data_IF_216553762653
#
_entry.id   IF_216553762653
#
_cell.length_a   1.000
_cell.length_b   1.000
_cell.length_c   1.000
_cell.angle_alpha   90.00
_cell.angle_beta   90.00
_cell.angle_gamma   90.00
#
_symmetry.space_group_name_H-M   'P 1'
#
loop_
_entity.id
_entity.type
_entity.pdbx_description
1 polymer ?
#
# COMPACT_ATOMS: atom_id res chain seq x y z
N UNK A 1 -19.72 0.05 12.77
CA UNK A 1 -18.87 1.16 11.79
C UNK A 1 -17.33 0.39 11.51
N UNK A 2 -17.08 0.38 10.37
CA UNK A 2 -15.76 0.31 9.73
C UNK A 2 -15.16 1.11 10.66
N UNK A 3 -13.44 0.86 11.66
CA UNK A 3 -12.93 1.62 12.39
C UNK A 3 -11.97 2.99 11.41
N UNK A 4 -12.43 3.82 10.85
CA UNK A 4 -11.61 4.51 9.97
C UNK A 4 -10.96 5.60 10.76
N UNK A 5 -9.52 5.46 10.75
CA UNK A 5 -8.62 6.33 11.47
C UNK A 5 -8.11 7.78 10.62
N UNK A 6 -7.65 8.58 11.40
CA UNK A 6 -7.15 9.68 10.59
C UNK A 6 -6.09 9.43 10.15
N UNK A 7 -5.55 10.54 9.27
CA UNK A 7 -4.05 10.12 8.22
C UNK A 7 -2.87 10.50 9.24
N UNK A 8 -3.34 11.12 10.36
CA UNK A 8 -2.32 10.96 11.10
C UNK A 8 -1.77 9.69 11.81
N UNK A 9 -3.24 9.32 12.39
CA UNK A 9 -3.38 8.07 12.98
C UNK A 9 -2.27 6.77 12.17
N UNK A 10 -3.08 6.74 10.81
CA UNK A 10 -2.35 5.60 9.83
C UNK A 10 -0.77 5.97 9.43
N UNK A 11 -0.54 7.27 9.39
CA UNK A 11 1.11 7.45 9.44
C UNK A 11 1.92 7.33 10.81
N UNK A 12 1.27 8.03 12.05
CA UNK A 12 2.24 7.01 13.27
C UNK A 12 1.86 5.57 13.15
N UNK A 13 1.44 4.52 13.12
CA UNK A 13 1.34 3.39 12.90
C UNK A 13 2.46 2.78 12.09
N UNK A 14 2.37 3.29 10.98
CA UNK A 14 3.32 3.05 9.86
C UNK A 14 4.72 3.74 10.34
N UNK A 15 4.62 4.04 10.82
CA UNK A 15 6.17 4.80 11.05
C UNK A 15 6.68 4.10 12.22
N UNK A 16 6.08 3.67 13.57
CA UNK A 16 6.42 2.57 14.04
C UNK A 16 6.79 1.33 13.73
N UNK A 17 6.55 0.92 12.65
CA UNK A 17 6.78 -0.52 12.08
C UNK A 17 8.55 -0.35 11.91
N UNK A 18 9.11 -0.97 12.17
CA UNK A 18 10.94 -1.04 12.21
C UNK A 18 11.58 -1.58 10.91
N UNK A 19 10.74 -2.56 10.76
CA UNK A 19 11.23 -3.57 9.62
C UNK A 19 11.04 -2.99 8.04
N UNK A 20 11.52 -2.64 7.83
CA UNK A 20 11.65 -1.83 6.18
C UNK A 20 10.47 -3.06 5.32
N UNK A 21 10.09 -4.24 5.43
CA UNK A 21 9.76 -4.92 4.49
C UNK A 21 7.85 -4.68 5.22
N UNK A 22 8.14 -4.70 6.43
CA UNK A 22 6.68 -4.46 7.00
C UNK A 22 6.03 -3.24 7.04
N UNK A 23 7.08 -1.93 7.00
CA UNK A 23 6.59 -0.79 6.99
C UNK A 23 6.33 -0.62 4.86
N UNK A 24 7.15 -0.89 4.07
CA UNK A 24 6.75 -1.08 2.61
C UNK A 24 5.57 -1.54 2.40
N UNK A 25 5.30 -3.04 3.30
CA UNK A 25 3.87 -3.90 2.97
C UNK A 25 2.94 -2.88 3.41
N UNK A 26 2.98 -2.35 5.01
CA UNK A 26 1.44 -1.51 5.16
C UNK A 26 1.57 -0.31 4.29
N UNK A 27 2.36 0.25 3.96
CA UNK A 27 2.88 1.44 3.60
C UNK A 27 1.40 1.15 2.08
N UNK A 28 1.84 0.29 1.05
CA UNK A 28 1.37 0.56 0.36
C UNK A 28 -0.53 -0.33 0.43
N UNK A 29 -0.49 -1.11 1.23
CA UNK A 29 -1.85 -1.14 1.77
C UNK A 29 -2.81 0.14 2.15
N UNK A 30 -1.85 1.13 2.52
CA UNK A 30 -2.35 2.68 3.09
C UNK A 30 -2.34 3.44 1.57
N UNK A 31 -1.17 3.42 1.16
CA UNK A 31 -1.60 4.43 0.06
C UNK A 31 -2.21 3.59 -1.29
N UNK A 32 -2.78 2.57 -1.51
CA UNK A 32 -3.26 1.96 -2.47
C UNK A 32 -4.54 1.18 -2.10
N UNK A 33 -4.76 1.37 -1.10
CA UNK A 33 -6.12 0.76 -0.02
C UNK A 33 -6.08 -1.02 -0.90
N UNK A 34 -4.79 -1.80 -1.26
CA UNK A 34 -4.13 -3.06 -1.25
C UNK A 34 -5.34 -3.86 0.68
N UNK A 35 -5.43 -5.01 -0.36
CA UNK A 35 -5.90 -6.10 1.20
C UNK A 35 -4.28 -6.57 1.42
N UNK A 36 -4.54 -6.96 2.97
CA UNK A 36 -3.05 -7.62 3.31
C UNK A 36 -2.69 -8.66 2.31
N UNK A 37 -3.67 -9.56 1.84
CA UNK A 37 -3.24 -10.83 1.56
C UNK A 37 -2.67 -10.22 0.26
N UNK A 38 -3.16 -9.23 -0.55
CA UNK A 38 -2.48 -8.66 -2.12
C UNK A 38 -1.19 -8.20 -2.46
N UNK A 39 -0.86 -7.66 -0.72
CA UNK A 39 0.34 -6.39 -0.14
C UNK A 39 1.41 -7.69 -0.19
N UNK A 40 1.05 -9.00 0.67
CA UNK A 40 2.21 -9.76 0.89
C UNK A 40 2.21 -10.78 -0.20
N UNK A 41 1.63 -10.74 -1.19
CA UNK A 41 1.90 -11.77 -2.54
C UNK A 41 2.71 -11.00 -3.50
N UNK A 42 2.75 -9.40 -3.47
CA UNK A 42 3.19 -8.77 -4.67
C UNK A 42 4.31 -9.86 -4.93
N UNK A 43 5.03 -10.11 -6.21
CA UNK A 43 6.32 -10.23 -6.74
C UNK A 43 6.93 -8.82 -6.61
N UNK A 44 7.89 -8.94 -7.03
CA UNK A 44 8.86 -7.61 -7.23
C UNK A 44 8.77 -7.87 -9.02
N UNK A 45 8.17 -8.17 -9.59
CA UNK A 45 8.04 -8.20 -11.10
C UNK A 45 6.53 -7.29 -11.04
N UNK A 46 5.76 -6.96 -10.02
CA UNK A 46 4.66 -6.34 -9.87
C UNK A 46 4.90 -4.99 -10.41
N UNK A 47 6.09 -4.45 -9.78
CA UNK A 47 6.93 -3.00 -10.16
C UNK A 47 7.06 -2.84 -11.31
N UNK A 48 6.39 -1.92 -12.44
CA UNK A 48 7.07 -1.58 -13.25
C UNK A 48 7.65 -0.17 -13.16
N UNK A 49 8.48 0.14 -13.11
CA UNK A 49 9.54 1.06 -13.25
C UNK A 49 9.78 2.18 -14.29
N UNK A 50 9.47 1.28 -15.61
CA UNK A 50 9.71 2.45 -16.81
C UNK A 50 7.80 2.72 -17.33
N UNK A 51 7.17 2.29 -16.85
CA UNK A 51 5.73 2.41 -17.32
C UNK A 51 5.05 3.36 -15.72
N UNK A 52 5.93 3.38 -15.37
CA UNK A 52 4.85 3.72 -13.48
C UNK A 52 4.00 3.45 -13.05
N UNK A 53 3.72 1.97 -13.06
CA UNK A 53 2.73 1.52 -12.34
C UNK A 53 3.00 0.18 -11.78
N UNK A 54 2.05 -0.19 -10.47
CA UNK A 54 2.00 -1.27 -9.70
C UNK A 54 0.94 -2.30 -10.51
N UNK A 55 1.08 -3.61 -10.59
CA UNK A 55 0.33 -4.45 -10.74
C UNK A 55 -0.14 -5.38 -9.84
N UNK A 56 -1.16 -5.37 -9.70
CA UNK A 56 -2.21 -5.91 -8.17
C UNK A 56 -3.05 -7.18 -8.87
N UNK A 57 -2.81 -8.46 -8.57
CA UNK A 57 -3.64 -9.59 -8.49
C UNK A 57 -4.62 -9.53 -7.47
N UNK A 58 -5.89 -9.65 -7.63
CA UNK A 58 -6.86 -9.56 -6.74
C UNK A 58 -7.58 -10.71 -6.19
N UNK A 59 -8.76 -11.06 -5.81
CA UNK A 59 -9.87 -12.15 -6.02
C UNK A 59 -9.72 -12.94 -7.47
N UNK A 60 -10.18 -13.91 -7.44
CA UNK A 60 -10.40 -14.67 -8.66
C UNK A 60 -9.24 -14.70 -9.94
N UNK A 61 -8.15 -14.17 -9.45
CA UNK A 61 -7.00 -14.15 -10.57
C UNK A 61 -6.98 -12.49 -11.39
N UNK A 62 -8.07 -11.83 -10.97
CA UNK A 62 -8.15 -10.66 -11.93
C UNK A 62 -7.46 -9.61 -11.17
N UNK A 63 -6.44 -9.04 -12.43
CA UNK A 63 -5.37 -8.07 -12.35
C UNK A 63 -5.93 -6.47 -12.01
N UNK A 64 -5.49 -5.92 -11.29
CA UNK A 64 -5.32 -4.00 -11.68
C UNK A 64 -4.00 -3.54 -11.83
N UNK A 65 -4.19 -2.30 -12.33
CA UNK A 65 -3.07 -1.49 -12.53
C UNK A 65 -3.13 -0.28 -11.61
N UNK A 66 -2.29 -0.03 -10.80
CA UNK A 66 -2.45 1.28 -9.96
C UNK A 66 -1.07 1.88 -10.81
N UNK A 67 -1.59 3.34 -10.66
CA UNK A 67 -0.33 4.35 -10.94
C UNK A 67 0.74 4.19 -9.88
N UNK A 68 1.99 4.37 -9.88
CA UNK A 68 2.86 4.14 -9.10
C UNK A 68 3.43 5.71 -9.07
N UNK A 69 3.81 6.48 -7.76
CA UNK A 69 3.61 7.60 -7.64
C UNK A 69 5.58 7.94 -7.56
N UNK A 70 6.08 9.09 -7.35
CA UNK A 70 7.36 8.84 -7.42
C UNK A 70 7.65 9.09 -5.85
N UNK A 71 7.07 9.22 -4.91
CA UNK A 71 7.58 8.51 -3.18
C UNK A 71 7.44 7.53 -3.01
N UNK A 72 6.70 6.51 -3.82
CA UNK A 72 6.34 4.80 -3.69
C UNK A 72 7.59 3.90 -4.29
N UNK A 73 7.94 4.81 -5.82
CA UNK A 73 8.89 3.82 -6.04
C UNK A 73 10.11 3.76 -5.38
N UNK A 74 10.94 4.92 -5.19
CA UNK A 74 12.08 4.85 -4.42
C UNK A 74 11.97 4.15 -3.18
N UNK A 75 10.85 4.45 -2.05
CA UNK A 75 10.47 3.46 -1.23
C UNK A 75 10.43 1.84 -1.11
N UNK A 76 10.25 1.42 -2.44
CA UNK A 76 10.06 0.21 -2.86
C UNK A 76 11.53 -0.32 -3.42
N UNK A 77 12.43 0.76 -3.75
CA UNK A 77 13.59 -0.28 -4.03
C UNK A 77 14.90 0.25 -2.97
N UNK A 78 14.29 1.02 -1.70
CA UNK A 78 15.07 0.68 -0.57
C UNK A 78 15.07 -0.14 0.16
N UNK A 79 13.40 -0.64 0.32
CA UNK A 79 13.15 -1.83 0.86
C UNK A 79 13.99 -3.20 0.41
N UNK A 80 13.29 -3.07 -1.27
CA UNK A 80 14.02 -4.33 -1.45
C UNK A 80 15.50 -4.69 -1.96
N UNK A 81 16.43 -3.54 -1.47
CA UNK A 81 17.44 -3.85 -1.21
C UNK A 81 18.22 -4.20 0.11
N UNK A 82 17.33 -4.06 1.03
CA UNK A 82 17.61 -4.81 2.30
C UNK A 82 17.08 -6.25 2.52
N UNK A 83 16.88 -6.63 1.49
CA UNK A 83 17.07 -8.28 1.02
C UNK A 83 17.32 -9.22 -0.71
N UNK A 84 16.75 -8.02 -1.36
CA UNK A 84 17.66 -8.50 -2.74
C UNK A 84 16.78 -9.53 -3.01
N UNK A 85 15.68 -10.31 -3.04
CA UNK A 85 14.71 -11.09 -3.13
C UNK A 85 14.46 -10.81 -4.41
N UNK A 86 14.70 -11.95 -5.53
CA UNK A 86 14.30 -11.80 -6.65
C UNK A 86 12.52 -12.55 -7.41
N UNK A 87 11.91 -12.93 -6.10
CA UNK A 87 10.98 -13.66 -6.73
C UNK A 87 9.55 -12.36 -5.93
N UNK A 88 10.07 -12.32 -4.38
CA UNK A 88 8.95 -11.41 -3.64
C UNK A 88 9.21 -9.90 -3.26
N UNK A 89 8.30 -9.10 -3.49
CA UNK A 89 8.46 -7.45 -3.48
C UNK A 89 8.72 -7.44 -1.31
N UNK A 90 7.66 -8.45 -0.73
CA UNK A 90 8.00 -8.61 0.74
C UNK A 90 7.97 -10.03 0.97
N UNK A 91 9.15 -10.38 1.26
CA UNK A 91 9.89 -11.78 1.62
C UNK A 91 9.82 -12.00 2.78
N UNK A 92 9.53 -13.25 3.59
CA UNK A 92 9.91 -14.03 4.47
C UNK A 92 11.40 -13.98 5.18
N UNK A 93 11.30 -14.04 6.14
CA UNK A 93 12.66 -13.58 6.80
C UNK A 93 13.75 -14.51 6.26
N UNK A 94 13.88 -15.80 5.61
CA UNK A 94 14.34 -16.59 5.30
C UNK A 94 14.72 -16.73 3.75
N UNK A 95 13.54 -15.31 2.82
CA UNK A 95 13.43 -15.36 1.51
C UNK A 95 13.15 -16.25 0.31
N UNK A 96 12.56 -17.66 1.10
CA UNK A 96 12.10 -18.46 0.38
C UNK A 96 10.80 -18.44 -0.37
N UNK A 97 9.74 -17.76 0.85
CA UNK A 97 8.92 -17.62 0.54
C UNK A 97 8.34 -15.90 0.82
N UNK A 98 6.90 -15.92 0.46
CA UNK A 98 6.77 -14.53 0.36
C UNK A 98 6.28 -14.27 2.05
N UNK A 99 5.91 -13.01 2.47
CA UNK A 99 6.01 -12.52 3.90
C UNK A 99 4.39 -13.73 4.35
N UNK A 100 4.55 -14.04 5.34
CA UNK A 100 3.11 -14.80 6.09
C UNK A 100 2.19 -13.61 6.35
N UNK A 101 0.87 -13.89 6.23
CA UNK A 101 0.27 -13.07 6.21
C UNK A 101 -0.09 -12.62 7.99
N UNK A 102 -0.26 -14.00 8.53
CA UNK A 102 0.46 -13.79 9.92
C UNK A 102 1.34 -13.20 10.85
N UNK A 103 2.59 -13.30 10.33
CA UNK A 103 3.35 -12.59 10.51
C UNK A 103 3.03 -11.40 10.42
N UNK A 104 2.97 -10.36 9.09
CA UNK A 104 2.35 -9.17 8.98
C UNK A 104 1.58 -8.60 9.96
N UNK A 105 0.24 -9.41 9.86
CA UNK A 105 -0.84 -8.75 11.23
C UNK A 105 -0.01 -8.85 12.43
N UNK A 106 0.89 -9.88 12.94
CA UNK A 106 1.63 -9.55 14.41
C UNK A 106 1.99 -8.45 14.19
N UNK A 107 3.19 -8.34 13.38
CA UNK A 107 3.70 -6.70 13.51
C UNK A 107 2.65 -5.58 13.54
N UNK A 108 1.47 -5.62 12.59
CA UNK A 108 0.80 -4.64 12.93
C UNK A 108 0.67 -4.42 14.16
N UNK A 109 -0.05 -5.68 15.14
CA UNK A 109 -0.24 -5.76 16.42
C UNK A 109 0.62 -5.23 17.04
N UNK A 110 1.88 -5.49 17.17
CA UNK A 110 2.90 -5.14 17.80
C UNK A 110 3.04 -3.47 17.87
N UNK A 111 2.75 -2.58 16.36
CA UNK A 111 2.63 -1.78 16.25
C UNK A 111 1.35 -0.90 16.54
N UNK A 112 0.58 -1.16 16.25
CA UNK A 112 -0.91 -0.99 16.90
C UNK A 112 -0.79 -0.61 18.26
N UNK A 113 -0.69 -1.25 19.14
CA UNK A 113 -0.39 -1.37 20.81
C UNK A 113 0.90 -0.63 21.11
N UNK A 114 2.04 -0.67 20.41
CA UNK A 114 3.03 0.62 20.88
C UNK A 114 2.30 2.40 20.55
N UNK A 115 1.39 2.05 19.30
CA UNK A 115 0.75 3.65 19.26
C UNK A 115 -0.34 3.69 20.26
N UNK A 116 -0.43 2.80 21.71
CA UNK A 116 -1.70 2.82 22.07
C UNK A 116 -2.76 3.10 22.02
N UNK A 117 -3.15 2.50 20.33
CA UNK A 117 -4.37 2.33 19.47
C UNK A 117 -5.14 0.94 19.69
N UNK A 118 -6.48 1.05 20.05
CA UNK A 118 -7.59 0.27 20.81
C UNK A 118 -7.40 -0.98 19.70
N UNK A 119 -8.10 -2.41 20.20
CA UNK A 119 -7.63 -3.45 19.23
C UNK A 119 -8.81 -3.40 17.67
N UNK A 120 -9.98 -2.43 17.81
CA UNK A 120 -10.28 -2.79 17.08
C UNK A 120 -9.80 -1.69 15.82
N UNK A 121 -8.67 -1.32 15.76
CA UNK A 121 -7.87 -0.81 14.43
C UNK A 121 -6.89 -2.12 13.88
N UNK A 122 -7.59 -2.30 12.39
CA UNK A 122 -7.02 -3.74 12.32
C UNK A 122 -6.06 -3.14 10.70
N UNK A 123 -4.68 -3.96 10.17
CA UNK A 123 -4.71 -4.31 8.82
C UNK A 123 -6.56 -3.45 8.03
N UNK A 124 -7.06 -4.43 8.25
CA UNK A 124 -8.30 -3.58 7.50
C UNK A 124 -9.03 -2.64 7.31
N UNK A 125 -8.43 -1.45 8.19
CA UNK A 125 -9.51 -0.29 9.00
C UNK A 125 -8.09 0.79 8.16
N UNK A 126 -6.93 0.23 7.59
CA UNK A 126 -6.11 1.20 6.74
C UNK A 126 -6.64 1.13 5.50
N UNK A 127 -7.19 0.46 5.06
CA UNK A 127 -7.63 0.52 3.69
C UNK A 127 -9.19 1.00 3.53
N UNK A 128 -9.80 1.01 4.44
CA UNK A 128 -10.55 1.73 4.81
C UNK A 128 -10.76 3.62 5.03
N UNK A 129 -9.52 3.40 5.85
CA UNK A 129 -9.07 4.48 6.14
C UNK A 129 -8.58 5.36 4.37
N UNK A 130 -8.06 4.95 3.68
CA UNK A 130 -7.67 4.76 2.06
C UNK A 130 -9.06 5.25 1.64
N UNK A 131 -9.89 4.56 1.56
CA UNK A 131 -10.94 4.82 0.90
C UNK A 131 -11.92 6.22 1.05
N UNK A 132 -11.82 6.52 2.41
CA UNK A 132 -12.58 7.62 3.42
C UNK A 132 -11.86 9.02 3.00
N UNK A 133 -10.41 8.93 2.93
CA UNK A 133 -9.46 9.81 2.69
C UNK A 133 -9.57 10.25 1.30
N UNK A 134 -9.94 8.94 0.56
CA UNK A 134 -9.62 9.61 -0.95
C UNK A 134 -11.08 10.28 -1.48
N UNK A 135 -12.22 9.74 -0.85
CA UNK A 135 -13.92 10.04 -0.96
C UNK A 135 -13.84 11.74 -0.23
N UNK A 136 -13.11 12.20 0.90
CA UNK A 136 -13.14 13.52 1.60
C UNK A 136 -12.63 14.46 0.58
N UNK A 137 -11.19 13.64 0.04
CA UNK A 137 -10.73 14.68 -1.17
C UNK A 137 -11.26 14.61 -2.88
N UNK A 138 -12.38 14.32 -2.67
CA UNK A 138 -13.35 14.71 -3.71
C UNK A 138 -13.20 13.62 -4.67
N UNK A 139 -12.26 12.14 -4.39
CA UNK A 139 -12.47 11.19 -5.74
C UNK A 139 -13.48 10.81 -5.99
N UNK A 140 -14.14 10.36 -7.07
CA UNK A 140 -15.37 9.94 -7.77
C UNK A 140 -15.62 8.47 -7.38
N UNK A 141 -16.34 7.95 -6.13
CA UNK A 141 -16.29 6.50 -5.66
C UNK A 141 -16.40 5.62 -6.79
N UNK A 142 -16.72 5.78 -8.11
CA UNK A 142 -16.25 4.39 -8.89
C UNK A 142 -14.74 4.41 -9.10
N UNK A 143 -14.35 5.10 -9.02
CA UNK A 143 -13.08 5.37 -8.75
C UNK A 143 -11.71 4.24 -7.59
N UNK A 144 -12.19 4.52 -6.89
CA UNK A 144 -11.93 4.14 -5.15
C UNK A 144 -12.56 3.00 -5.65
N UNK A 145 -13.32 2.27 -6.08
CA UNK A 145 -14.42 1.02 -5.91
C UNK A 145 -12.76 0.21 -7.02
N UNK A 146 -12.51 1.01 -8.24
CA UNK A 146 -11.70 0.12 -9.18
C UNK A 146 -10.16 0.41 -8.59
N UNK A 147 -9.75 1.37 -7.50
CA UNK A 147 -8.75 1.32 -6.95
C UNK A 147 -8.38 -0.19 -5.95
N UNK A 148 -10.10 -0.48 -5.25
CA UNK A 148 -9.86 -1.36 -4.30
C UNK A 148 -10.32 -2.73 -4.85
N UNK A 149 -10.23 -2.69 -6.28
CA UNK A 149 -10.48 -3.85 -6.94
C UNK A 149 -11.94 -4.30 -6.47
N UNK A 150 -13.04 -3.58 -6.83
CA UNK A 150 -14.22 -4.45 -6.61
C UNK A 150 -14.61 -5.14 -7.96
N UNK A 151 -15.57 -6.50 -7.75
CA UNK A 151 -15.52 -7.59 -8.69
C UNK A 151 -16.72 -7.21 -9.86
N UNK A 152 -17.53 -6.11 -9.47
CA UNK A 152 -18.84 -5.83 -10.57
C UNK A 152 -17.90 -5.11 -11.59
N UNK A 153 -16.79 -3.96 -11.48
CA UNK A 153 -16.44 -3.76 -12.71
C UNK A 153 -15.06 -4.33 -13.08
N UNK A 154 -15.00 -4.69 -14.86
CA UNK A 154 -13.04 -4.75 -15.36
C UNK A 154 -12.65 -3.92 -15.05
N UNK A 155 -12.28 -4.17 -14.23
CA UNK A 155 -10.71 -2.61 -13.63
C UNK A 155 -9.68 -2.94 -14.33
N UNK A 156 -9.00 -3.92 -14.82
CA UNK A 156 -7.85 -3.54 -15.86
C UNK A 156 -7.81 -2.86 -17.21
N UNK A 157 -8.95 -2.94 -17.72
CA UNK A 157 -9.33 -1.68 -18.88
C UNK A 157 -10.18 -0.47 -18.46
N UNK A 158 -10.84 -0.22 -17.03
CA UNK A 158 -11.21 1.21 -16.87
C UNK A 158 -9.79 2.17 -16.58
N UNK A 159 -8.37 1.66 -16.26
CA UNK A 159 -7.08 2.56 -15.98
C UNK A 159 -7.23 2.77 -16.89
N UNK A 160 -6.68 2.42 -18.20
CA UNK A 160 -6.08 2.47 -19.45
C UNK A 160 -7.45 3.01 -20.06
N UNK A 161 -8.30 3.33 -20.04
CA UNK A 161 -9.67 3.98 -20.59
C UNK A 161 -9.71 5.32 -19.65
N UNK A 162 -9.28 6.06 -18.33
CA UNK A 162 -9.32 6.85 -18.13
C UNK A 162 -8.33 8.31 -18.75
N UNK A 163 -9.05 8.84 -19.03
CA UNK A 163 -8.34 10.50 -19.83
C UNK A 163 -6.96 10.78 -19.18
N UNK A 164 -5.58 11.13 -19.86
CA UNK A 164 -5.20 11.40 -19.39
C UNK A 164 -4.84 12.90 -18.53
N UNK A 165 -5.98 13.73 -17.85
CA UNK A 165 -6.02 14.68 -17.06
C UNK A 165 -6.76 14.14 -15.95
N UNK A 166 -7.64 13.10 -15.68
CA UNK A 166 -8.06 11.95 -14.60
C UNK A 166 -6.80 11.44 -14.11
N UNK A 167 -6.16 10.62 -14.62
CA UNK A 167 -4.87 9.39 -14.63
C UNK A 167 -4.00 10.50 -13.24
N UNK A 168 -3.36 12.14 -14.12
CA UNK A 168 -2.70 12.74 -13.50
C UNK A 168 -3.21 14.00 -12.32
N UNK A 169 -4.42 13.38 -12.36
CA UNK A 169 -5.13 13.83 -10.85
C UNK A 169 -4.97 12.60 -9.75
N UNK A 170 -5.41 11.66 -10.19
CA UNK A 170 -5.42 10.63 -9.78
C UNK A 170 -3.90 10.45 -9.08
N UNK A 171 -2.82 10.36 -10.22
CA UNK A 171 -1.39 10.14 -9.44
C UNK A 171 -1.24 11.55 -8.19
N UNK A 172 -1.91 12.54 -8.45
CA UNK A 172 -1.38 13.92 -7.76
C UNK A 172 -1.94 13.35 -6.27
N UNK A 173 -3.39 12.95 -6.49
CA UNK A 173 -4.31 12.38 -5.15
C UNK A 173 -3.12 11.42 -4.32
N UNK A 174 -2.61 10.49 -4.64
CA UNK A 174 -1.92 9.21 -4.77
C UNK A 174 -0.35 9.61 -3.86
N UNK A 175 -0.02 10.64 -4.62
CA UNK A 175 1.32 11.38 -3.85
C UNK A 175 1.38 11.67 -2.62
N UNK A 176 0.19 12.58 -2.76
CA UNK A 176 -0.58 13.57 -1.43
C UNK A 176 -0.39 12.71 -0.08
N UNK A 177 -1.24 11.10 -0.72
CA UNK A 177 -1.61 10.01 0.61
C UNK A 177 -0.21 9.47 1.09
N UNK A 178 0.88 8.93 0.01
CA UNK A 178 1.94 8.27 0.17
C UNK A 178 3.42 9.62 0.86
N UNK A 179 2.95 11.13 0.32
CA UNK A 179 3.93 11.81 0.58
C UNK A 179 4.53 11.66 2.61
N UNK A 180 5.35 12.00 2.86
CA UNK A 180 5.30 11.64 4.23
C UNK A 180 5.40 10.59 5.05
N UNK A 181 5.31 9.61 4.44
CA UNK A 181 4.99 8.40 5.32
C UNK A 181 6.79 7.86 5.38
N UNK A 182 7.30 8.32 4.83
CA UNK A 182 9.22 7.91 4.78
C UNK A 182 9.72 8.62 5.08
N UNK A 183 9.00 9.98 5.71
CA UNK A 183 10.13 11.29 6.27
C UNK A 183 10.74 10.87 7.41
N UNK A 184 10.00 9.85 8.26
CA UNK A 184 10.87 9.53 9.93
C UNK A 184 12.17 8.72 9.99
N UNK A 185 13.25 9.15 9.45
CA UNK A 185 14.41 8.50 9.61
C UNK A 185 15.33 8.83 8.58
N UNK A 186 16.23 9.73 8.51
CA UNK A 186 17.57 9.71 7.87
C UNK A 186 18.61 8.90 8.57
N UNK A 187 19.03 7.93 7.88
CA UNK A 187 19.91 7.15 8.99
C UNK A 187 20.92 8.46 9.43
N UNK A 188 20.95 8.54 10.83
CA UNK A 188 22.38 9.70 11.36
C UNK A 188 23.85 8.53 11.20
N UNK A 189 24.38 9.32 10.28
CA UNK A 189 25.96 9.20 9.76
C UNK A 189 26.06 9.56 11.03
N UNK A 190 26.64 8.04 11.21
CA UNK A 190 27.87 8.45 12.90
C UNK A 190 28.91 7.60 12.39
#
# INVERSE_FOLDING_TARGET
MPDVRSDADCRRLIATLEKPVFRGCFTLIYAYGLRITEAVTLPVSAVDSKQMVLRVIGKRNKERVLPLTESILPMLREVWKTHRSRRWLFPSRRLTTRLPDATARAAFIQARDACGFNANFKPHSLRHSFATHMLQRGVDIRIIQILLGHSSLRSTEIYTHLTEPLRDQLRKLLCQTSDGLFEGRRPSHG
#
